data_IF_116196827963
#
_entry.id   IF_116196827963
#
_cell.length_a   1.000
_cell.length_b   1.000
_cell.length_c   1.000
_cell.angle_alpha   90.00
_cell.angle_beta   90.00
_cell.angle_gamma   90.00
#
_symmetry.space_group_name_H-M   'P 1'
#
loop_
_entity.id
_entity.type
_entity.pdbx_description
1 polymer ?
#
# COMPACT_ATOMS: atom_id res chain seq x y z
N UNK A 1 30.77 -3.69 5.47
CA UNK A 1 30.16 -4.40 5.64
C UNK A 1 28.85 -4.16 5.35
N UNK A 2 28.18 -3.61 4.56
CA UNK A 2 27.24 -2.29 4.24
C UNK A 2 26.10 -3.62 3.06
N UNK A 3 26.67 -4.49 2.48
CA UNK A 3 26.32 -5.12 1.42
C UNK A 3 25.39 -6.40 2.05
N UNK A 4 25.96 -7.03 2.54
CA UNK A 4 25.03 -8.28 3.28
C UNK A 4 23.61 -8.13 3.70
N UNK A 5 23.37 -6.74 4.55
CA UNK A 5 22.18 -6.30 5.12
C UNK A 5 20.97 -6.08 4.27
N UNK A 6 21.50 -4.79 3.04
CA UNK A 6 20.21 -4.74 2.01
C UNK A 6 19.83 -6.12 1.31
N UNK A 7 21.05 -6.78 0.87
CA UNK A 7 19.99 -8.27 0.03
C UNK A 7 19.13 -9.28 1.09
N UNK A 8 18.98 -9.20 2.48
CA UNK A 8 18.10 -9.42 3.18
C UNK A 8 17.08 -8.90 3.65
N UNK A 9 16.27 -7.76 3.89
CA UNK A 9 15.12 -6.78 3.66
C UNK A 9 14.69 -6.95 2.30
N UNK A 10 15.30 -6.66 1.18
CA UNK A 10 14.57 -6.96 0.30
C UNK A 10 13.97 -8.02 -0.08
N UNK A 11 14.53 -9.27 0.31
CA UNK A 11 13.66 -10.28 0.71
C UNK A 11 12.34 -11.12 1.14
N UNK A 12 12.45 -10.45 2.32
CA UNK A 12 11.40 -10.87 3.25
C UNK A 12 10.40 -9.72 2.67
N UNK A 13 10.38 -8.74 2.17
CA UNK A 13 9.58 -7.43 1.81
C UNK A 13 8.84 -8.39 0.25
N UNK A 14 9.75 -8.93 -0.54
CA UNK A 14 9.28 -10.35 -1.66
C UNK A 14 8.79 -11.02 -0.79
N UNK A 15 9.23 -12.12 -0.04
CA UNK A 15 8.43 -13.52 0.36
C UNK A 15 6.83 -12.73 1.44
N UNK A 16 6.77 -11.93 1.20
CA UNK A 16 5.45 -11.28 1.97
C UNK A 16 4.49 -10.85 0.66
N UNK A 17 4.78 -10.41 -0.09
CA UNK A 17 4.62 -9.98 -1.26
C UNK A 17 4.26 -11.22 -2.26
N UNK A 18 4.67 -12.24 -2.04
CA UNK A 18 4.32 -13.76 -2.98
C UNK A 18 3.45 -14.34 -2.02
N UNK A 19 3.64 -14.12 -0.92
CA UNK A 19 2.54 -14.47 -0.09
C UNK A 19 1.03 -14.27 -0.23
N UNK A 20 0.78 -12.63 -0.27
CA UNK A 20 0.20 -12.14 -0.29
C UNK A 20 -0.52 -12.25 -1.81
N UNK A 21 0.25 -12.36 -2.66
CA UNK A 21 -0.27 -12.66 -4.22
C UNK A 21 -0.83 -14.35 -4.42
N UNK A 22 -0.01 -15.37 -3.82
CA UNK A 22 -0.88 -16.28 -3.72
C UNK A 22 -2.17 -16.68 -2.97
N UNK A 23 -2.44 -15.88 -1.89
CA UNK A 23 -3.66 -15.46 -1.42
C UNK A 23 -4.50 -15.41 -1.77
N UNK A 24 -4.37 -14.01 -2.33
CA UNK A 24 -5.17 -13.03 -3.24
C UNK A 24 -5.81 -13.26 -4.49
N UNK A 25 -4.51 -14.35 -5.12
CA UNK A 25 -5.46 -14.70 -6.70
C UNK A 25 -5.95 -15.56 -6.37
N UNK A 26 -6.08 -17.04 -5.43
CA UNK A 26 -6.50 -17.61 -4.81
C UNK A 26 -8.09 -17.48 -4.60
N UNK A 27 -8.25 -16.21 -3.90
CA UNK A 27 -9.70 -15.65 -3.38
C UNK A 27 -10.52 -15.19 -4.09
N UNK A 28 -9.54 -14.18 -5.12
CA UNK A 28 -10.54 -13.69 -6.18
C UNK A 28 -10.60 -14.63 -7.21
N UNK A 29 -9.82 -15.97 -7.40
CA UNK A 29 -10.52 -17.26 -8.32
C UNK A 29 -11.66 -17.58 -7.78
N UNK A 30 -11.81 -17.84 -6.71
CA UNK A 30 -13.38 -18.26 -5.98
C UNK A 30 -14.52 -17.46 -6.67
N UNK A 31 -14.37 -16.07 -6.49
CA UNK A 31 -15.46 -15.21 -6.45
C UNK A 31 -14.92 -14.81 -8.19
N UNK A 32 -14.66 -14.96 -9.05
CA UNK A 32 -14.18 -13.91 -10.39
C UNK A 32 -14.74 -14.73 -11.72
N UNK A 33 -15.44 -15.72 -11.39
CA UNK A 33 -16.38 -16.17 -12.79
C UNK A 33 -17.83 -15.86 -12.33
N UNK A 34 -18.54 -15.89 -13.17
CA UNK A 34 -20.08 -15.52 -13.40
C UNK A 34 -21.19 -17.02 -13.84
N UNK A 35 -21.74 -16.66 -13.24
CA UNK A 35 -22.85 -18.26 -13.89
C UNK A 35 -23.67 -17.38 -14.55
N UNK A 36 -25.00 -18.11 -15.42
CA UNK A 36 -26.13 -17.90 -15.88
C UNK A 36 -26.65 -16.55 -15.57
N UNK A 37 -26.85 -16.83 -14.19
CA UNK A 37 -28.00 -15.94 -13.00
C UNK A 37 -27.40 -14.86 -12.79
N UNK A 38 -25.99 -14.26 -12.98
CA UNK A 38 -24.78 -13.50 -12.70
C UNK A 38 -24.41 -13.63 -11.16
N UNK A 39 -24.28 -14.92 -10.24
CA UNK A 39 -23.96 -14.84 -9.20
C UNK A 39 -22.59 -15.43 -9.22
N UNK A 40 -21.70 -14.65 -8.19
CA UNK A 40 -19.94 -15.28 -8.42
C UNK A 40 -19.95 -16.58 -8.50
N UNK A 41 -19.25 -17.41 -9.27
CA UNK A 41 -18.89 -18.81 -9.34
C UNK A 41 -17.00 -18.68 -9.18
N UNK A 42 -16.75 -20.07 -9.22
CA UNK A 42 -14.88 -20.30 -8.68
C UNK A 42 -14.65 -19.72 -10.28
N UNK A 43 -13.68 -18.98 -10.61
CA UNK A 43 -13.04 -19.03 -12.15
C UNK A 43 -12.14 -20.08 -12.01
N UNK A 44 -11.88 -21.17 -13.00
CA UNK A 44 -10.96 -22.32 -13.22
C UNK A 44 -9.82 -21.80 -13.68
N UNK A 45 -8.68 -22.59 -13.49
CA UNK A 45 -7.19 -22.03 -13.64
C UNK A 45 -7.04 -22.11 -15.19
N UNK A 46 -8.09 -22.89 -15.83
CA UNK A 46 -7.70 -23.24 -17.28
C UNK A 46 -8.95 -22.30 -17.83
N UNK A 47 -9.91 -21.03 -17.45
CA UNK A 47 -10.14 -20.22 -18.30
C UNK A 47 -9.39 -18.94 -18.19
N UNK A 48 -8.90 -18.72 -16.62
CA UNK A 48 -7.85 -17.70 -16.43
C UNK A 48 -6.60 -17.27 -17.19
N UNK A 49 -6.32 -18.36 -17.69
CA UNK A 49 -5.29 -19.38 -18.52
C UNK A 49 -5.64 -18.42 -19.84
N UNK A 50 -6.80 -18.80 -20.20
CA UNK A 50 -7.25 -18.38 -21.58
C UNK A 50 -7.60 -17.53 -22.34
N UNK A 51 -7.91 -16.77 -20.64
CA UNK A 51 -8.45 -15.35 -20.77
C UNK A 51 -7.54 -14.06 -20.41
N UNK A 52 -6.81 -14.37 -19.50
CA UNK A 52 -5.50 -13.74 -19.29
C UNK A 52 -3.96 -14.02 -20.40
N UNK A 53 -4.18 -14.89 -20.94
CA UNK A 53 -3.05 -15.62 -21.76
C UNK A 53 -1.59 -15.61 -20.89
N UNK A 54 -1.85 -15.83 -19.65
CA UNK A 54 -0.54 -16.34 -18.78
C UNK A 54 -0.76 -17.92 -18.52
N UNK A 55 0.37 -18.55 -19.38
CA UNK A 55 0.31 -19.81 -19.15
C UNK A 55 -0.28 -20.98 -18.03
N UNK A 56 -0.88 -21.54 -17.91
CA UNK A 56 -1.61 -22.33 -16.58
C UNK A 56 -0.58 -22.85 -16.05
N UNK A 57 0.71 -23.35 -16.16
CA UNK A 57 1.85 -23.65 -15.38
C UNK A 57 2.14 -22.74 -14.79
N UNK A 58 2.50 -21.35 -15.03
CA UNK A 58 2.71 -20.03 -14.37
C UNK A 58 1.89 -19.68 -13.56
N UNK A 59 0.36 -19.76 -13.75
CA UNK A 59 -0.47 -19.73 -12.75
C UNK A 59 -0.70 -20.64 -11.42
N UNK A 60 -0.58 -22.04 -11.83
CA UNK A 60 -0.20 -23.08 -10.78
C UNK A 60 0.99 -22.56 -9.64
N UNK A 61 2.08 -22.36 -10.63
CA UNK A 61 3.38 -21.86 -9.67
C UNK A 61 3.25 -20.54 -8.41
N UNK A 62 2.09 -19.52 -8.65
CA UNK A 62 1.58 -18.35 -8.26
C UNK A 62 0.83 -19.16 -6.96
N UNK A 63 -0.13 -20.14 -7.59
CA UNK A 63 -1.33 -20.50 -6.33
C UNK A 63 -0.62 -21.50 -5.54
N UNK A 64 0.53 -22.20 -5.64
CA UNK A 64 0.81 -23.17 -5.20
C UNK A 64 2.03 -23.09 -3.78
N UNK A 65 2.66 -21.37 -3.86
CA UNK A 65 3.37 -21.14 -2.68
C UNK A 65 4.97 -21.57 -3.28
N UNK A 66 4.88 -22.36 -4.21
CA UNK A 66 6.41 -23.27 -4.79
C UNK A 66 6.86 -21.68 -4.45
N UNK A 67 8.63 -21.52 -4.22
CA UNK A 67 9.66 -21.00 -3.88
C UNK A 67 9.78 -20.35 -4.99
N UNK A 68 9.91 -19.18 -5.27
CA UNK A 68 10.20 -18.42 -6.58
C UNK A 68 9.05 -17.72 -7.84
N UNK A 69 7.77 -17.88 -7.31
CA UNK A 69 6.67 -17.22 -7.28
C UNK A 69 6.59 -15.58 -7.43
N UNK A 70 7.68 -14.82 -9.09
CA UNK A 70 7.61 -13.91 -9.36
C UNK A 70 7.62 -13.07 -10.64
N UNK A 71 5.98 -12.99 -10.50
CA UNK A 71 5.27 -12.43 -12.20
C UNK A 71 6.03 -11.30 -12.40
N UNK A 72 6.52 -11.07 -13.57
CA UNK A 72 6.92 -9.33 -13.78
C UNK A 72 5.52 -8.78 -13.80
N UNK A 73 5.65 -7.27 -13.86
CA UNK A 73 4.48 -6.63 -13.80
C UNK A 73 3.78 -6.75 -15.06
N UNK A 74 4.20 -7.27 -16.40
CA UNK A 74 3.33 -7.19 -17.63
C UNK A 74 2.25 -8.17 -16.54
N UNK A 75 2.17 -9.65 -16.37
CA UNK A 75 1.89 -10.90 -16.41
C UNK A 75 0.96 -10.44 -14.80
N UNK A 76 1.30 -9.66 -14.15
CA UNK A 76 0.41 -9.65 -13.14
C UNK A 76 -0.41 -8.32 -13.17
N UNK A 77 -0.44 -7.50 -14.41
CA UNK A 77 -1.34 -6.84 -15.50
C UNK A 77 -2.11 -7.09 -16.11
N UNK A 78 -1.88 -8.49 -16.59
CA UNK A 78 -3.00 -9.54 -17.28
C UNK A 78 -3.90 -10.02 -16.52
N UNK A 79 -3.23 -10.75 -15.66
CA UNK A 79 -4.24 -11.50 -14.40
C UNK A 79 -4.94 -10.47 -13.51
N UNK A 80 -5.06 -9.22 -12.98
CA UNK A 80 -5.35 -8.09 -12.67
C UNK A 80 -6.50 -7.68 -13.82
N UNK A 81 -6.40 -7.65 -15.30
CA UNK A 81 -7.07 -7.48 -15.70
C UNK A 81 -8.39 -8.09 -16.04
N UNK A 82 -8.09 -9.16 -15.95
CA UNK A 82 -8.84 -10.68 -16.12
C UNK A 82 -9.96 -10.82 -15.12
N UNK A 83 -9.42 -10.44 -13.59
CA UNK A 83 -10.22 -10.43 -12.69
C UNK A 83 -10.63 -9.21 -12.06
N UNK A 84 -10.41 -8.16 -13.24
CA UNK A 84 -10.92 -6.40 -13.24
C UNK A 84 -11.01 -6.36 -11.61
N UNK A 85 -9.44 -5.94 -11.00
CA UNK A 85 -9.25 -5.78 -10.23
C UNK A 85 -8.07 -4.65 -10.33
N UNK A 86 -7.36 -3.99 -9.51
CA UNK A 86 -5.88 -3.13 -9.14
C UNK A 86 -4.74 -3.92 -9.15
N UNK A 87 -3.39 -4.37 -10.20
CA UNK A 87 -2.26 -4.74 -9.82
C UNK A 87 -2.35 -4.79 -8.50
N UNK A 88 -2.86 -3.61 -7.64
CA UNK A 88 -1.62 -3.24 -6.55
C UNK A 88 -2.42 -4.61 -5.34
N UNK A 89 -3.97 -4.98 -5.41
CA UNK A 89 -4.70 -5.20 -4.61
C UNK A 89 -3.96 -7.00 -4.83
N UNK A 90 -3.97 -7.30 -5.85
CA UNK A 90 -2.75 -8.88 -5.91
C UNK A 90 -1.70 -8.61 -4.92
N UNK A 91 -0.98 -7.40 -4.82
CA UNK A 91 0.32 -7.83 -4.30
C UNK A 91 -0.08 -7.35 -2.58
N UNK A 92 -1.10 -6.84 -2.46
CA UNK A 92 -1.23 -6.58 -0.39
C UNK A 92 -1.59 -7.51 0.34
N UNK A 93 -0.59 -7.72 1.16
CA UNK A 93 -0.38 -8.26 2.33
C UNK A 93 -1.51 -8.13 3.34
N UNK A 94 -1.74 -9.15 4.24
CA UNK A 94 -3.24 -8.96 5.49
C UNK A 94 -2.56 -7.88 6.15
N UNK A 95 -1.14 -7.38 6.44
CA UNK A 95 -0.98 -6.58 7.31
C UNK A 95 -0.89 -5.27 6.50
N UNK A 96 -1.18 -5.17 5.16
CA UNK A 96 -1.28 -3.72 4.04
C UNK A 96 -2.35 -3.46 4.19
N UNK A 97 -3.43 -4.76 4.59
CA UNK A 97 -5.28 -4.15 4.94
C UNK A 97 -5.10 -3.81 5.99
N UNK A 98 -4.44 -4.26 7.31
CA UNK A 98 -4.35 -3.84 8.40
C UNK A 98 -4.27 -1.84 8.61
N UNK A 99 -2.87 -2.18 8.17
CA UNK A 99 -2.71 -0.86 8.28
C UNK A 99 -3.30 0.45 7.33
N UNK A 100 -4.06 -0.21 5.80
CA UNK A 100 -5.02 1.00 5.37
C UNK A 100 -6.55 0.97 6.57
N UNK A 101 -6.83 0.31 7.09
CA UNK A 101 -7.82 0.23 8.06
C UNK A 101 -8.00 1.00 9.04
N UNK A 102 -6.51 1.36 9.49
CA UNK A 102 -6.25 1.96 10.92
C UNK A 102 -5.95 3.54 9.98
N UNK A 103 -5.83 3.46 8.57
CA UNK A 103 -5.41 4.57 7.98
C UNK A 103 -6.97 5.60 8.11
N UNK A 104 -7.42 4.33 7.34
CA UNK A 104 -9.14 4.76 7.47
C UNK A 104 -10.14 5.72 8.84
N UNK A 105 -9.42 4.84 9.46
CA UNK A 105 -10.30 4.97 11.06
C UNK A 105 -9.11 6.97 11.66
N UNK A 106 -8.02 6.42 11.71
CA UNK A 106 -6.97 7.95 11.84
C UNK A 106 -7.80 8.91 10.55
N UNK A 107 -8.19 8.56 9.62
CA UNK A 107 -8.60 9.94 8.79
C UNK A 107 -9.99 10.47 9.29
N UNK A 108 -10.92 9.49 9.67
CA UNK A 108 -12.37 9.23 10.24
C UNK A 108 -11.81 10.51 11.51
N UNK A 109 -10.78 9.90 12.43
CA UNK A 109 -10.85 10.50 13.48
C UNK A 109 -10.49 11.93 13.40
N UNK A 110 -9.76 12.51 12.60
CA UNK A 110 -8.98 13.67 12.12
C UNK A 110 -10.03 14.61 11.44
N UNK A 111 -11.17 13.87 10.76
CA UNK A 111 -12.59 14.94 10.47
C UNK A 111 -12.84 15.77 11.31
N UNK A 112 -13.07 17.44 11.22
CA UNK A 112 -13.56 18.20 12.11
C UNK A 112 -12.84 18.71 13.36
N UNK A 113 -11.40 18.43 13.01
CA UNK A 113 -10.44 19.14 13.82
C UNK A 113 -9.89 20.14 12.79
N UNK A 114 -9.81 21.54 13.57
CA UNK A 114 -9.52 22.79 13.31
C UNK A 114 -8.30 22.79 12.95
N UNK A 115 -7.52 22.63 13.55
CA UNK A 115 -5.99 22.32 13.13
C UNK A 115 -5.66 21.17 11.58
N UNK A 116 -6.25 20.45 11.47
CA UNK A 116 -6.14 19.78 10.30
C UNK A 116 -6.95 20.24 9.14
N UNK A 117 -7.88 21.23 9.52
CA UNK A 117 -8.33 22.42 8.35
C UNK A 117 -7.38 23.60 7.79
N UNK A 118 -6.90 23.63 8.70
CA UNK A 118 -5.57 24.85 8.21
C UNK A 118 -4.60 24.49 7.79
N UNK A 119 -4.03 23.13 8.04
CA UNK A 119 -2.89 22.51 7.40
C UNK A 119 -3.66 22.60 5.98
N UNK A 120 -5.20 21.90 5.54
CA UNK A 120 -5.53 21.29 4.27
C UNK A 120 -5.67 22.99 3.76
N UNK A 121 -5.89 23.99 4.10
CA UNK A 121 -6.19 25.36 3.82
C UNK A 121 -4.70 25.70 2.98
N UNK A 122 -3.94 25.46 3.51
CA UNK A 122 -2.40 25.99 3.29
C UNK A 122 -2.25 24.61 2.35
N UNK A 123 -2.61 23.64 2.15
CA UNK A 123 -2.17 22.92 1.30
C UNK A 123 -2.89 23.12 -0.60
N UNK A 124 -4.00 23.58 -0.11
CA UNK A 124 -5.53 23.63 -1.04
C UNK A 124 -4.41 25.06 -1.88
N UNK A 125 -3.97 26.02 -0.87
CA UNK A 125 -3.63 27.19 -1.83
C UNK A 125 -2.23 26.81 -2.05
N UNK A 126 -1.30 26.43 -1.77
CA UNK A 126 -0.25 25.67 -2.00
C UNK A 126 0.14 24.77 -3.40
N UNK A 127 0.16 25.17 -4.78
CA UNK A 127 -0.21 24.44 -5.88
C UNK A 127 0.57 22.77 -5.28
N UNK A 128 -1.04 22.16 -5.89
CA UNK A 128 -0.75 20.83 -5.12
C UNK A 128 -0.28 19.90 -5.73
N UNK A 129 0.77 20.31 -6.87
CA UNK A 129 1.93 19.48 -7.60
C UNK A 129 2.83 18.76 -7.29
N UNK A 130 3.63 19.53 -6.14
CA UNK A 130 4.91 20.16 -5.85
C UNK A 130 4.88 18.47 -4.82
N UNK A 131 5.66 18.22 -4.93
CA UNK A 131 5.86 16.71 -3.51
C UNK A 131 6.68 17.12 -2.59
N UNK A 132 7.42 18.11 -2.41
CA UNK A 132 7.67 18.53 -1.20
C UNK A 132 7.44 19.45 -0.43
N UNK A 133 6.18 20.27 -0.99
CA UNK A 133 5.15 20.70 -0.20
C UNK A 133 4.34 20.22 0.72
N UNK A 134 3.87 18.90 -0.18
CA UNK A 134 2.96 17.56 0.87
C UNK A 134 3.79 17.07 2.01
N UNK A 135 4.94 17.25 1.08
CA UNK A 135 6.24 16.42 2.37
C UNK A 135 6.03 17.22 3.63
N UNK A 136 6.21 18.54 3.15
CA UNK A 136 6.37 19.32 4.50
C UNK A 136 4.97 19.45 5.36
N UNK A 137 3.96 19.81 4.64
CA UNK A 137 2.14 19.42 5.14
C UNK A 137 2.12 18.89 5.92
N UNK A 138 2.50 17.30 5.74
CA UNK A 138 2.31 15.77 6.19
C UNK A 138 3.31 15.57 7.45
N UNK A 139 4.22 16.34 7.13
CA UNK A 139 5.29 16.29 8.64
C UNK A 139 4.26 17.21 10.03
N UNK A 140 4.11 18.62 9.75
CA UNK A 140 2.82 19.36 10.79
C UNK A 140 2.25 18.35 11.09
N UNK A 141 1.62 17.59 9.94
CA UNK A 141 0.01 16.46 10.55
C UNK A 141 0.69 15.67 11.47
N UNK A 142 1.67 15.03 11.03
CA UNK A 142 2.07 13.84 11.99
C UNK A 142 2.42 14.23 13.41
N UNK A 143 2.66 15.47 13.56
CA UNK A 143 2.81 15.89 14.89
C UNK A 143 1.61 15.93 15.90
N UNK A 144 0.47 16.20 15.26
CA UNK A 144 -0.63 16.45 16.01
C UNK A 144 -1.40 15.16 15.87
N UNK A 145 -0.90 13.89 14.86
CA UNK A 145 -1.80 12.48 15.06
C UNK A 145 -0.56 11.78 16.42
N UNK A 146 0.18 12.47 16.76
CA UNK A 146 1.30 11.40 17.85
C UNK A 146 2.12 10.39 17.57
N UNK A 147 2.31 10.76 15.96
CA UNK A 147 3.66 9.64 15.58
C UNK A 147 5.05 10.14 16.12
N UNK A 148 4.83 11.25 16.79
CA UNK A 148 6.03 12.13 17.85
C UNK A 148 5.70 12.22 18.98
N UNK A 149 6.53 11.46 20.02
CA UNK A 149 6.37 11.64 21.04
C UNK A 149 7.08 12.75 21.35
N UNK A 150 6.30 13.53 22.28
CA UNK A 150 6.69 15.23 22.01
C UNK A 150 8.22 15.38 23.05
N UNK A 151 9.42 15.07 22.86
CA UNK A 151 10.64 14.96 23.28
C UNK A 151 11.27 16.13 22.60
N UNK A 152 11.20 17.61 22.86
CA UNK A 152 12.33 18.36 22.89
C UNK A 152 13.59 18.09 22.75
N UNK A 153 14.59 17.88 22.18
CA UNK A 153 15.95 17.38 22.28
C UNK A 153 16.93 16.06 22.26
N UNK A 154 15.99 15.20 21.88
CA UNK A 154 16.36 14.16 21.45
C UNK A 154 17.12 13.89 19.92
N UNK A 155 17.91 13.22 19.73
CA UNK A 155 19.00 13.05 18.41
C UNK A 155 17.67 11.55 17.90
N UNK A 156 17.37 12.26 16.51
CA UNK A 156 16.09 11.22 15.99
C UNK A 156 17.02 9.91 15.92
N UNK A 157 16.55 9.24 16.12
CA UNK A 157 16.71 7.40 16.12
C UNK A 157 16.95 6.96 14.95
N UNK A 158 17.72 6.23 14.40
CA UNK A 158 17.51 5.21 13.03
C UNK A 158 16.29 5.13 12.84
N UNK A 159 15.39 4.31 13.68
CA UNK A 159 14.32 3.92 13.13
C UNK A 159 13.15 4.40 13.02
N UNK A 160 13.42 5.91 13.91
CA UNK A 160 12.42 7.37 14.01
C UNK A 160 12.65 7.85 12.08
N UNK A 161 13.91 7.91 11.56
CA UNK A 161 14.28 8.67 10.20
C UNK A 161 13.51 7.68 9.23
N UNK A 162 13.69 6.60 9.56
CA UNK A 162 13.59 5.88 8.46
C UNK A 162 11.42 5.86 8.45
N UNK A 163 11.02 5.73 9.63
CA UNK A 163 9.57 6.03 9.46
C UNK A 163 8.93 7.12 9.08
N UNK A 164 9.77 8.45 9.65
CA UNK A 164 9.59 9.73 8.46
C UNK A 164 9.86 9.54 7.43
N UNK A 165 11.02 8.91 6.61
CA UNK A 165 11.37 9.07 4.99
C UNK A 165 10.17 8.01 4.72
N UNK A 166 9.38 6.84 5.28
CA UNK A 166 8.49 5.99 5.09
C UNK A 166 7.63 7.04 4.35
N UNK A 167 6.76 8.05 6.20
CA UNK A 167 6.01 8.97 5.45
C UNK A 167 5.59 10.18 4.56
N UNK A 168 7.01 10.67 4.12
CA UNK A 168 7.33 11.59 2.91
C UNK A 168 6.97 11.05 1.84
N UNK A 169 7.61 9.73 1.67
CA UNK A 169 7.34 8.89 0.66
C UNK A 169 6.24 8.90 0.31
N UNK A 170 5.46 8.53 1.11
CA UNK A 170 4.18 7.94 0.63
C UNK A 170 3.17 8.98 0.45
N UNK A 171 3.20 10.49 0.93
CA UNK A 171 3.15 11.41 0.65
C UNK A 171 3.23 12.10 -0.72
N UNK A 172 4.55 11.99 -1.42
CA UNK A 172 5.13 12.35 -2.22
C UNK A 172 4.36 11.58 -3.48
N UNK A 173 3.59 10.50 -2.89
CA UNK A 173 3.28 9.38 -4.43
C UNK A 173 1.85 10.21 -5.04
N UNK A 174 1.69 9.82 -6.27
CA UNK A 174 1.03 10.96 -7.17
C UNK A 174 -0.81 10.39 -6.41
N UNK A 175 -1.49 11.65 -6.44
CA UNK A 175 -3.04 11.19 -5.95
C UNK A 175 -3.65 11.88 -7.04
N UNK A 176 -4.80 11.35 -7.68
CA UNK A 176 -5.86 11.30 -9.08
C UNK A 176 -5.87 12.85 -9.18
N UNK A 177 -5.57 13.61 -10.10
CA UNK A 177 -5.92 14.77 -10.83
C UNK A 177 -7.39 15.35 -9.83
N UNK A 178 -8.09 14.68 -10.30
CA UNK A 178 -9.32 15.11 -9.41
C UNK A 178 -9.71 15.07 -8.48
N UNK A 179 -9.09 14.78 -7.42
CA UNK A 179 -9.14 15.14 -6.06
C UNK A 179 -9.17 16.37 -5.76
N UNK A 180 -10.28 17.36 -5.62
CA UNK A 180 -10.66 18.47 -5.19
C UNK A 180 -9.69 19.32 -4.39
N UNK A 181 -9.52 20.42 -4.28
CA UNK A 181 -8.19 20.77 -3.00
C UNK A 181 -8.52 21.05 -1.51
N UNK A 182 -9.54 20.29 -1.00
CA UNK A 182 -9.50 19.32 0.15
C UNK A 182 -9.03 18.25 0.61
N UNK A 183 -9.60 16.99 -0.79
CA UNK A 183 -9.51 16.00 -0.23
C UNK A 183 -8.38 15.45 0.01
N UNK A 184 -7.27 15.85 -0.72
CA UNK A 184 -5.99 15.31 -0.51
C UNK A 184 -5.86 15.78 0.71
N UNK A 185 -5.75 17.29 1.29
CA UNK A 185 -5.49 17.31 2.81
C UNK A 185 -6.00 16.28 4.03
N UNK A 186 -7.50 15.66 3.81
CA UNK A 186 -7.85 14.84 4.70
C UNK A 186 -7.28 13.42 4.34
N UNK A 187 -6.45 13.00 3.07
CA UNK A 187 -5.97 11.75 3.04
C UNK A 187 -4.57 11.78 3.50
N UNK A 188 -3.82 13.03 3.98
CA UNK A 188 -2.93 13.11 4.38
C UNK A 188 -2.71 12.02 5.68
N UNK A 189 -3.73 11.86 6.65
CA UNK A 189 -3.84 10.85 7.77
C UNK A 189 -3.26 9.81 6.91
N UNK A 190 -3.77 9.36 6.27
CA UNK A 190 -4.17 8.09 5.40
C UNK A 190 -2.12 7.64 5.36
N UNK A 191 -1.61 8.61 4.72
CA UNK A 191 -0.53 8.53 3.92
C UNK A 191 0.79 8.57 5.19
N UNK A 192 0.45 8.88 6.24
CA UNK A 192 0.56 9.34 7.80
C UNK A 192 0.85 7.88 8.01
N UNK A 193 -0.18 7.03 8.50
CA UNK A 193 -0.56 5.59 8.73
C UNK A 193 0.07 4.50 7.97
N UNK A 194 0.14 4.77 6.66
CA UNK A 194 0.60 3.96 5.90
C UNK A 194 2.43 4.20 5.29
N UNK A 195 2.48 5.35 5.53
CA UNK A 195 3.94 5.11 5.22
C UNK A 195 4.58 5.28 6.78
N UNK A 196 4.58 5.18 7.99
CA UNK A 196 4.86 5.10 9.34
C UNK A 196 5.23 3.38 9.36
N UNK A 197 4.66 2.64 8.90
CA UNK A 197 4.70 1.33 8.35
C UNK A 197 6.20 0.97 8.40
N UNK A 198 7.19 0.18 9.24
CA UNK A 198 7.97 -0.26 9.32
C UNK A 198 8.02 -1.90 8.36
N UNK A 199 8.06 -1.45 7.17
CA UNK A 199 7.70 -2.75 5.88
C UNK A 199 8.63 -4.29 5.94
N UNK A 200 10.11 -3.20 7.45
CA UNK A 200 10.85 -4.31 7.68
C UNK A 200 11.02 -4.26 8.81
N UNK A 201 10.01 -5.21 9.66
CA UNK A 201 10.28 -5.81 11.05
C UNK A 201 10.74 -7.00 11.03
N UNK A 202 11.99 -7.53 10.94
CA UNK A 202 12.44 -8.90 11.11
C UNK A 202 11.45 -9.20 12.32
N UNK A 203 11.00 -10.34 12.29
CA UNK A 203 10.65 -10.66 13.84
C UNK A 203 11.51 -11.07 14.61
N UNK A 204 10.97 -9.84 15.43
CA UNK A 204 11.54 -9.94 17.05
C UNK A 204 10.51 -11.19 17.46
N UNK A 205 10.53 -12.14 16.91
CA UNK A 205 10.38 -13.76 18.34
C UNK A 205 11.31 -13.89 18.93
#
# INVERSE_FOLDING_TARGET
MTSLAVSTHGTEIRKKAQKGLSANLLRAMQVAGSRDDGKPKKLSQQLLSDTSGVARSTISKYLTQESEANPDLETLCRLAATLNISPALLLMTEDDWLHLAHGLVTVAQTLNNEQFDSIARELGQASQRNPLNRADAVLKMAEHIGVKQRHEFEVETPTQRKVKQGILTTAALPMHPKFQDGIYAQLLPLCIVMGARIIDQGDQA
#
